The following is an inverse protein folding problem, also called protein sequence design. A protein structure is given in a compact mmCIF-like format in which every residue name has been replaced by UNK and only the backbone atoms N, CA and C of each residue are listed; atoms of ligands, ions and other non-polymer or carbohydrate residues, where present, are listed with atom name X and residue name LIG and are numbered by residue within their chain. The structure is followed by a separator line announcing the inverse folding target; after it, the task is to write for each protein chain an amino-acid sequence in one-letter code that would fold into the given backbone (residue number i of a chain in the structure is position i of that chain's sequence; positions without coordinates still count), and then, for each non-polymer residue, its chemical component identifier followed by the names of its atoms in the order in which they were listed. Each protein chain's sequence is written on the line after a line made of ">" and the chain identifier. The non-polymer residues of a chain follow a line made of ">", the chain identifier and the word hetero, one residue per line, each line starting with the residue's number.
data_IF_265582656278
#
_entry.id   IF_265582656278
#
_cell.length_a   1.000
_cell.length_b   1.000
_cell.length_c   1.000
_cell.angle_alpha   90.00
_cell.angle_beta   90.00
_cell.angle_gamma   90.00
#
_symmetry.space_group_name_H-M   'P 1'
#
loop_
_entity.id
_entity.type
_entity.pdbx_description
1 polymer ?
#
# COMPACT_ATOMS: atom_id res chain seq x y z
N UNK A 1 -4.93 -22.32 0.51
CA UNK A 1 -3.77 -21.56 0.35
C UNK A 1 -2.60 -21.16 1.14
N UNK A 2 -1.79 -22.09 1.93
CA UNK A 2 -1.02 -21.24 3.38
C UNK A 2 -0.44 -20.19 2.56
N UNK A 3 -0.53 -18.99 3.00
CA UNK A 3 0.67 -18.01 2.55
C UNK A 3 2.32 -18.28 3.26
N UNK A 4 3.05 -18.93 1.80
CA UNK A 4 4.60 -19.18 1.89
C UNK A 4 5.55 -18.27 2.13
N UNK A 5 5.58 -17.69 3.16
CA UNK A 5 6.83 -17.11 3.74
C UNK A 5 7.42 -15.60 2.66
N UNK A 6 6.97 -15.38 1.58
CA UNK A 6 7.78 -14.50 0.93
C UNK A 6 6.41 -13.05 0.83
N UNK A 7 6.69 -12.55 2.46
CA UNK A 7 6.52 -10.91 2.44
C UNK A 7 6.94 -10.49 1.88
N UNK A 8 6.41 -9.31 1.07
CA UNK A 8 7.69 -8.11 0.75
C UNK A 8 6.88 -6.88 1.52
N UNK A 9 8.08 -5.99 2.10
CA UNK A 9 7.30 -4.42 2.99
C UNK A 9 8.02 -3.81 1.80
N UNK A 10 6.93 -2.68 1.67
CA UNK A 10 7.25 -1.58 0.83
C UNK A 10 6.75 -0.23 1.74
N UNK A 11 7.70 0.27 1.62
CA UNK A 11 7.56 1.88 2.25
C UNK A 11 7.21 2.99 1.49
N UNK A 12 5.84 3.38 1.86
CA UNK A 12 5.91 4.78 0.60
C UNK A 12 5.47 6.27 1.29
N UNK A 13 5.71 7.22 0.39
CA UNK A 13 6.09 8.38 1.17
C UNK A 13 4.15 8.79 1.09
N UNK A 14 3.72 9.36 1.67
CA UNK A 14 2.25 10.14 1.99
C UNK A 14 1.72 11.25 2.48
N UNK A 15 0.39 11.64 2.24
CA UNK A 15 0.03 13.39 2.82
C UNK A 15 0.52 13.27 4.48
N UNK A 16 -0.22 11.57 5.36
CA UNK A 16 -0.25 11.38 6.52
C UNK A 16 1.65 10.81 7.18
N UNK A 17 2.56 10.95 6.57
CA UNK A 17 3.99 10.24 6.37
C UNK A 17 4.17 9.05 5.89
N UNK A 18 4.86 8.23 6.64
CA UNK A 18 5.48 7.23 5.61
C UNK A 18 4.50 5.96 5.89
N UNK A 19 4.09 5.37 5.32
CA UNK A 19 2.80 4.01 5.11
C UNK A 19 3.91 2.48 4.61
N UNK A 20 3.99 1.41 5.57
CA UNK A 20 4.60 0.47 5.59
C UNK A 20 2.70 -0.34 4.65
N UNK A 21 3.47 -1.15 3.81
CA UNK A 21 2.74 -1.74 3.32
C UNK A 21 3.03 -3.31 3.13
N UNK A 22 2.62 -4.37 3.63
CA UNK A 22 3.09 -5.89 3.82
C UNK A 22 2.62 -6.67 2.73
N UNK A 23 2.79 -7.19 2.00
CA UNK A 23 1.98 -8.13 1.15
C UNK A 23 2.85 -9.43 0.57
N UNK A 24 2.02 -10.46 -0.06
CA UNK A 24 2.26 -11.46 -0.26
C UNK A 24 2.09 -11.32 -1.82
N UNK A 25 2.45 -12.34 -2.31
CA UNK A 25 1.67 -13.04 -3.74
C UNK A 25 -0.01 -12.97 -4.27
N UNK A 26 -0.46 -13.51 -2.78
CA UNK A 26 -1.82 -13.70 -2.66
C UNK A 26 -3.02 -12.65 -1.97
N UNK A 27 -2.05 -11.30 -2.12
CA UNK A 27 -2.78 -10.08 -1.15
C UNK A 27 -1.83 -9.32 -0.23
N UNK A 28 -2.71 -8.15 -0.37
CA UNK A 28 -2.25 -7.33 0.76
C UNK A 28 -1.90 -7.61 2.32
N UNK A 29 -1.26 -7.61 3.29
CA UNK A 29 -1.52 -7.95 4.66
C UNK A 29 -1.64 -7.21 5.63
N UNK A 30 -0.89 -6.26 5.15
CA UNK A 30 -1.31 -4.73 6.37
C UNK A 30 -0.90 -3.85 5.37
N UNK A 31 -1.30 -2.33 6.03
CA UNK A 31 -1.28 -1.30 5.83
C UNK A 31 -0.91 -0.47 6.98
N UNK A 32 -0.39 0.17 7.16
CA UNK A 32 0.14 1.11 8.76
C UNK A 32 1.12 2.38 8.21
N UNK A 33 0.57 2.74 8.99
CA UNK A 33 1.19 4.24 9.73
C UNK A 33 2.84 4.29 10.23
N UNK A 34 4.04 4.38 9.76
CA UNK A 34 5.23 4.23 10.19
C UNK A 34 5.18 5.77 11.70
N UNK A 35 5.16 6.47 11.01
CA UNK A 35 5.01 7.56 12.10
C UNK A 35 4.17 7.70 13.47
N UNK A 36 4.51 8.00 14.60
CA UNK A 36 3.64 8.62 15.37
C UNK A 36 3.26 10.02 15.34
N UNK A 37 3.80 10.61 14.74
CA UNK A 37 3.27 12.45 15.15
C UNK A 37 2.48 12.22 14.14
N UNK A 38 1.26 13.14 14.28
CA UNK A 38 0.32 13.10 13.45
C UNK A 38 0.26 14.95 12.45
N UNK A 39 1.36 15.13 11.18
CA UNK A 39 1.85 15.99 10.71
C UNK A 39 0.94 16.02 9.73
N UNK A 40 -0.26 16.02 9.08
CA UNK A 40 -0.58 16.05 7.62
C UNK A 40 0.30 17.07 6.74
N UNK A 41 0.43 16.62 5.39
CA UNK A 41 1.55 17.30 4.45
C UNK A 41 0.21 17.45 3.28
N UNK A 42 -0.24 17.76 2.70
CA UNK A 42 -1.12 17.70 1.39
C UNK A 42 -0.05 17.40 0.09
N UNK A 43 1.03 18.18 0.45
CA UNK A 43 1.38 17.96 -0.78
C UNK A 43 2.35 16.99 -1.03
N UNK A 44 2.53 16.04 -0.44
CA UNK A 44 3.34 14.81 -0.68
C UNK A 44 3.04 14.06 -1.23
N UNK A 45 3.82 13.48 -2.02
CA UNK A 45 3.35 12.12 -3.32
C UNK A 45 3.08 10.82 -2.55
N UNK A 46 2.93 10.27 -3.16
CA UNK A 46 2.82 8.47 -2.77
C UNK A 46 3.65 8.02 -3.83
N UNK A 47 4.57 7.90 -3.09
CA UNK A 47 6.20 7.38 -3.53
C UNK A 47 6.90 6.29 -2.89
N UNK A 48 7.29 5.01 -3.66
CA UNK A 48 8.20 4.39 -3.52
C UNK A 48 9.47 4.93 -2.61
N UNK A 49 8.89 4.62 -0.97
CA UNK A 49 10.84 4.98 -0.57
C UNK A 49 11.90 4.03 -0.59
N UNK A 50 11.69 2.31 0.10
CA UNK A 50 11.91 1.70 0.18
C UNK A 50 11.55 0.13 -0.04
N UNK A 51 11.90 -0.86 -0.41
CA UNK A 51 11.37 -2.32 -0.78
C UNK A 51 11.50 -2.63 -2.24
N UNK A 52 11.01 -3.20 -2.70
CA UNK A 52 10.79 -3.14 -4.09
C UNK A 52 11.11 -2.25 -5.47
N UNK A 53 11.44 -2.36 -6.20
CA UNK A 53 11.82 -1.11 -7.15
C UNK A 53 9.98 -1.79 -8.02
N UNK A 54 9.70 -0.28 -9.17
CA UNK A 54 8.31 -0.59 -9.53
C UNK A 54 8.23 -1.46 -10.36
N UNK A 55 9.34 -2.10 -10.92
CA UNK A 55 8.96 -3.35 -11.63
C UNK A 55 9.39 -4.43 -11.14
N UNK A 56 9.53 -5.04 -10.35
CA UNK A 56 9.08 -5.89 -9.28
C UNK A 56 7.80 -6.33 -8.48
N UNK A 57 6.71 -5.25 -8.68
CA UNK A 57 5.40 -5.18 -7.93
C UNK A 57 4.92 -6.19 -8.99
N UNK A 58 4.23 -6.81 -8.23
CA UNK A 58 3.01 -7.71 -8.70
C UNK A 58 1.82 -7.10 -8.07
N UNK A 59 0.33 -7.37 -8.97
CA UNK A 59 -0.73 -6.88 -8.55
C UNK A 59 -1.25 -6.26 -7.31
N UNK A 60 -1.77 -7.60 -6.19
CA UNK A 60 -1.64 -6.94 -4.49
C UNK A 60 -1.21 -5.62 -4.57
N UNK A 61 0.62 -5.57 -4.25
CA UNK A 61 1.22 -4.38 -3.84
C UNK A 61 1.18 -3.35 -4.78
N UNK A 62 1.21 -3.61 -6.44
CA UNK A 62 0.95 -2.42 -7.00
C UNK A 62 -0.19 -1.85 -6.86
N UNK A 63 -1.31 -2.35 -6.84
CA UNK A 63 -2.79 -1.79 -6.46
C UNK A 63 -2.98 -1.00 -5.20
N UNK A 64 -1.86 -1.54 -4.07
CA UNK A 64 -2.26 -0.58 -3.06
C UNK A 64 -1.72 0.73 -3.41
N UNK A 65 -0.36 0.85 -3.71
CA UNK A 65 0.34 2.10 -3.93
C UNK A 65 -0.49 2.80 -4.84
N UNK A 66 -1.41 2.34 -6.17
CA UNK A 66 -2.33 2.85 -7.20
C UNK A 66 -3.70 3.40 -6.07
N UNK A 67 -3.94 2.40 -5.37
CA UNK A 67 -4.77 2.90 -4.49
C UNK A 67 -5.01 4.00 -3.32
N UNK A 68 -3.53 3.91 -3.07
CA UNK A 68 -3.61 5.29 -2.04
C UNK A 68 -3.20 6.59 -2.38
N UNK A 69 -2.57 6.24 -4.08
CA UNK A 69 -2.47 7.54 -5.14
C UNK A 69 -3.91 7.99 -5.01
N UNK A 70 -4.67 7.01 -5.95
CA UNK A 70 -5.88 7.87 -6.00
C UNK A 70 -6.71 8.48 -4.63
N UNK A 71 -6.80 7.69 -3.41
CA UNK A 71 -7.23 8.05 -1.94
C UNK A 71 -6.40 9.64 -1.78
N UNK A 72 -5.51 9.87 -1.50
CA UNK A 72 -4.84 11.17 -1.41
C UNK A 72 -4.78 12.34 -2.14
N UNK A 73 -4.67 12.01 -3.53
CA UNK A 73 -4.79 13.09 -4.80
C UNK A 73 -6.07 13.33 -5.70
N UNK A 74 -6.85 11.68 -5.77
CA UNK A 74 -7.68 12.27 -6.42
C UNK A 74 -9.02 11.55 -5.81
N UNK A 75 -9.42 11.74 -4.80
CA UNK A 75 -10.34 11.09 -3.62
C UNK A 75 -12.09 11.33 -4.30
N UNK A 76 -12.18 11.94 -5.29
CA UNK A 76 -13.72 12.15 -6.48
C UNK A 76 -13.49 10.95 -7.03
N UNK A 77 -12.17 10.08 -7.48
CA UNK A 77 -12.19 8.93 -8.21
C UNK A 77 -12.57 7.56 -7.49
N UNK A 78 -12.04 7.64 -6.09
CA UNK A 78 -11.91 6.47 -5.25
C UNK A 78 -13.11 5.61 -5.18
N UNK A 79 -14.10 5.82 -5.49
CA UNK A 79 -15.35 4.78 -5.41
C UNK A 79 -15.19 4.05 -6.38
N UNK A 80 -14.28 4.45 -7.86
CA UNK A 80 -14.57 3.58 -8.90
C UNK A 80 -12.65 3.06 -9.11
N UNK A 81 -12.34 2.95 -7.92
CA UNK A 81 -10.72 2.59 -7.98
C UNK A 81 -10.72 1.17 -7.57
N UNK A 82 -9.94 0.25 -7.97
CA UNK A 82 -9.75 -0.96 -7.83
C UNK A 82 -9.29 -1.07 -6.43
N UNK A 83 -9.77 -1.48 -5.47
CA UNK A 83 -9.23 -2.06 -3.91
C UNK A 83 -8.07 -3.27 -4.08
N UNK A 84 -7.13 -3.19 -3.48
CA UNK A 84 -6.27 -4.16 -3.46
C UNK A 84 -7.24 -5.32 -2.81
N UNK A 85 -6.66 -6.68 -3.36
CA UNK A 85 -6.94 -8.20 -2.82
C UNK A 85 -6.52 -8.11 -1.11
N UNK A 86 -7.06 -8.14 -0.09
CA UNK A 86 -6.50 -8.90 0.93
C UNK A 86 -5.84 -10.55 1.03
N UNK A 87 -5.25 -10.85 1.37
CA UNK A 87 -4.82 -11.98 1.32
C UNK A 87 -5.97 -12.91 2.11
N UNK A 88 -6.33 -14.10 1.49
CA UNK A 88 -7.06 -14.79 2.13
C UNK A 88 -6.47 -15.30 3.61
N UNK A 89 -5.56 -15.88 3.96
CA UNK A 89 -5.15 -16.20 5.29
C UNK A 89 -5.24 -15.03 6.46
N UNK A 90 -5.41 -13.96 6.23
CA UNK A 90 -6.21 -13.04 7.27
C UNK A 90 -7.74 -12.87 7.55
N UNK A 91 -8.42 -13.40 6.96
CA UNK A 91 -9.96 -13.77 6.56
C UNK A 91 -10.35 -15.00 7.34
N UNK A 92 -9.30 -15.78 8.20
CA UNK A 92 -9.96 -17.09 8.62
C UNK A 92 -10.24 -16.41 10.16
#
# INVERSE_FOLDING_TARGET
>A
MACRNENVQLIVSSPIGDICIVSCTSGLHSVSRMNANFAPQENIPVVIKSGLSHEELWPPVADAVKWLRIYFHRPKEIENAIRPALCATLIA
#
